data_IF_012889458672
#
_entry.id   IF_012889458672
#
_cell.length_a   1.000
_cell.length_b   1.000
_cell.length_c   1.000
_cell.angle_alpha   90.00
_cell.angle_beta   90.00
_cell.angle_gamma   90.00
#
_symmetry.space_group_name_H-M   'P 1'
#
loop_
_entity.id
_entity.type
_entity.pdbx_description
1 polymer ?
#
# COMPACT_ATOMS: atom_id res chain seq x y z
N UNK A 1 8.45 20.76 -2.55
CA UNK A 1 7.14 20.04 -3.17
C UNK A 1 8.10 18.76 -3.74
N UNK A 2 7.29 17.67 -3.06
CA UNK A 2 8.03 16.52 -3.71
C UNK A 2 7.21 15.38 -4.75
N UNK A 3 7.81 15.80 -6.19
CA UNK A 3 7.15 15.11 -7.27
C UNK A 3 6.97 13.84 -7.37
N UNK A 4 5.40 13.93 -7.94
CA UNK A 4 4.20 12.71 -8.23
C UNK A 4 5.65 11.62 -8.68
N UNK A 5 5.55 9.79 -7.88
CA UNK A 5 6.42 9.06 -8.21
C UNK A 5 5.44 8.60 -9.50
N UNK A 6 6.26 7.90 -10.35
CA UNK A 6 5.70 7.06 -11.64
C UNK A 6 4.26 5.93 -10.92
N UNK A 7 2.95 6.06 -11.83
CA UNK A 7 2.05 5.59 -11.27
C UNK A 7 2.43 3.60 -11.50
N UNK A 8 3.14 3.40 -12.26
CA UNK A 8 3.46 1.58 -12.44
C UNK A 8 4.27 1.58 -11.52
N UNK A 9 5.55 2.33 -10.78
CA UNK A 9 5.84 1.92 -9.50
C UNK A 9 5.28 1.84 -7.69
N UNK A 10 4.09 3.43 -7.96
CA UNK A 10 2.63 2.89 -6.99
C UNK A 10 2.44 1.70 -6.76
N UNK A 11 1.40 1.45 -8.44
CA UNK A 11 0.73 -0.02 -8.40
C UNK A 11 1.86 -1.32 -8.35
N UNK A 12 2.81 -1.61 -8.33
CA UNK A 12 3.54 -2.25 -8.31
C UNK A 12 3.70 -2.62 -6.79
N UNK A 13 4.14 -1.41 -6.01
CA UNK A 13 4.10 -1.34 -4.53
C UNK A 13 3.03 -1.48 -3.33
N UNK A 14 2.02 -1.39 -4.03
CA UNK A 14 0.68 -1.95 -3.75
C UNK A 14 0.26 -3.17 -3.97
N UNK A 15 0.85 -3.40 -4.98
CA UNK A 15 0.38 -5.29 -5.13
C UNK A 15 1.61 -6.39 -4.65
N UNK A 16 2.69 -5.57 -3.93
CA UNK A 16 3.62 -6.51 -3.04
C UNK A 16 3.25 -6.58 -1.89
N UNK A 17 2.46 -5.04 -1.43
CA UNK A 17 2.18 -4.84 0.24
C UNK A 17 0.36 -6.08 -0.16
N UNK A 18 -0.43 -6.21 -0.83
CA UNK A 18 -1.15 -6.68 -0.68
C UNK A 18 -1.16 -8.40 -0.07
N UNK A 19 0.05 -8.24 -1.20
CA UNK A 19 1.15 -10.41 -0.61
C UNK A 19 1.00 -10.57 0.91
N UNK A 20 1.72 -9.66 1.07
CA UNK A 20 2.23 -9.02 2.10
C UNK A 20 1.36 -9.10 3.50
N UNK A 21 0.07 -8.60 3.56
CA UNK A 21 -1.00 -8.07 4.15
C UNK A 21 -1.79 -9.20 4.16
N UNK A 22 -2.09 -10.34 3.03
CA UNK A 22 -2.43 -11.33 3.02
C UNK A 22 -1.63 -12.48 3.78
N UNK A 23 -0.20 -12.67 3.40
CA UNK A 23 0.67 -13.23 3.93
C UNK A 23 0.36 -13.20 5.99
N UNK A 24 0.58 -11.76 5.96
CA UNK A 24 -0.05 -11.60 7.84
C UNK A 24 -0.87 -11.70 8.22
N UNK A 25 -2.28 -11.93 7.52
CA UNK A 25 -3.83 -12.03 8.35
C UNK A 25 -3.59 -14.00 7.99
N UNK A 26 -2.80 -14.87 7.20
CA UNK A 26 -3.29 -15.96 7.64
C UNK A 26 -2.06 -16.29 8.98
N UNK A 27 -1.12 -15.87 8.87
CA UNK A 27 0.31 -16.41 10.10
C UNK A 27 -0.73 -15.22 11.41
N UNK A 28 -1.52 -14.40 11.27
CA UNK A 28 -2.20 -13.87 12.54
C UNK A 28 -3.32 -14.92 12.65
N UNK A 29 -3.97 -15.83 11.97
CA UNK A 29 -4.96 -17.12 12.26
C UNK A 29 -4.70 -17.87 12.93
N UNK A 30 -3.25 -18.08 12.87
CA UNK A 30 -2.04 -19.11 13.78
C UNK A 30 -2.07 -19.26 15.10
N UNK A 31 -1.60 -17.41 15.04
CA UNK A 31 -1.13 -16.74 16.19
C UNK A 31 -1.89 -15.39 16.25
N UNK A 32 -2.92 -15.72 17.14
CA UNK A 32 -4.18 -14.81 17.47
C UNK A 32 -3.83 -13.34 18.45
N UNK A 33 -2.85 -14.32 18.92
CA UNK A 33 -2.50 -13.22 20.54
C UNK A 33 -0.89 -12.50 19.89
N UNK A 34 0.09 -12.54 18.98
CA UNK A 34 0.85 -12.48 18.69
C UNK A 34 0.74 -10.63 17.97
N UNK A 35 0.43 -9.82 19.44
CA UNK A 35 0.74 -7.93 18.98
C UNK A 35 1.14 -7.60 18.19
N UNK A 36 2.71 -7.90 18.16
CA UNK A 36 3.85 -7.57 17.05
C UNK A 36 3.01 -7.48 15.95
N UNK A 37 3.15 -8.99 14.86
CA UNK A 37 2.00 -8.92 13.87
C UNK A 37 0.91 -8.35 13.84
N UNK A 38 0.15 -8.05 14.63
CA UNK A 38 -1.24 -6.99 14.77
C UNK A 38 -0.84 -5.89 14.39
N UNK A 39 0.76 -5.16 14.64
CA UNK A 39 0.50 -3.79 14.61
C UNK A 39 1.27 -3.67 13.32
N UNK A 40 2.00 -4.65 12.87
CA UNK A 40 2.44 -4.49 11.42
C UNK A 40 1.25 -4.87 10.70
N UNK A 41 0.38 -5.74 10.60
CA UNK A 41 -0.86 -5.39 9.93
C UNK A 41 -1.54 -3.92 9.64
N UNK A 42 -1.54 -3.58 10.79
CA UNK A 42 -2.31 -2.14 10.99
C UNK A 42 -1.22 -1.08 10.18
N UNK A 43 0.14 -1.36 10.67
CA UNK A 43 0.89 0.15 9.51
C UNK A 43 0.87 -0.89 8.20
N UNK A 44 0.50 -1.62 7.58
CA UNK A 44 0.74 -1.99 6.01
C UNK A 44 -0.41 -1.46 5.50
N UNK A 45 -1.76 -1.68 6.25
CA UNK A 45 -3.00 -1.35 5.77
C UNK A 45 -2.99 0.10 5.66
N UNK A 46 -2.57 0.93 6.54
CA UNK A 46 -2.40 2.02 6.82
C UNK A 46 -1.70 2.92 5.63
N UNK A 47 -0.32 1.82 4.89
CA UNK A 47 0.86 2.13 4.14
C UNK A 47 0.24 2.00 2.74
N UNK A 48 -0.93 1.43 2.46
CA UNK A 48 -1.75 0.79 1.38
C UNK A 48 -2.69 2.12 1.23
N UNK A 49 -3.50 2.27 2.39
CA UNK A 49 -4.25 3.83 1.89
C UNK A 49 -3.45 4.86 1.65
N UNK A 50 -2.41 4.93 2.24
CA UNK A 50 -1.44 6.21 1.61
C UNK A 50 -1.30 6.07 0.44
N UNK A 51 -0.79 4.85 -0.22
CA UNK A 51 -0.03 4.17 -1.55
C UNK A 51 -1.29 4.71 -2.41
N UNK A 52 -2.40 4.52 -1.74
CA UNK A 52 -4.02 4.66 -3.04
C UNK A 52 -3.83 5.98 -3.06
N UNK A 53 -3.53 7.08 -2.02
CA UNK A 53 -4.07 8.16 -2.47
C UNK A 53 -2.56 8.70 -3.09
N UNK A 54 -1.54 8.46 -2.97
CA UNK A 54 -0.56 8.47 -4.36
C UNK A 54 -0.66 8.40 -5.49
N UNK A 55 -1.10 7.36 -5.34
CA UNK A 55 -1.69 6.71 -7.05
C UNK A 55 -2.45 7.71 -7.25
N UNK A 56 -3.57 7.96 -6.69
CA UNK A 56 -4.64 8.65 -7.25
C UNK A 56 -3.77 10.23 -7.66
N UNK A 57 -2.95 11.07 -7.19
CA UNK A 57 -2.40 11.99 -6.99
C UNK A 57 -1.08 11.97 -8.51
N UNK A 58 -0.84 10.57 -8.41
CA UNK A 58 0.06 10.53 -9.76
C UNK A 58 -0.86 10.52 -11.11
N UNK A 59 -1.89 9.48 -11.25
CA UNK A 59 -2.83 9.57 -12.23
C UNK A 59 -3.58 10.67 -12.58
N UNK A 60 -3.67 11.99 -11.45
CA UNK A 60 -4.66 12.55 -12.22
C UNK A 60 -3.26 13.60 -12.53
N UNK A 61 -2.16 14.29 -12.28
CA UNK A 61 -0.98 14.88 -12.70
C UNK A 61 -0.67 13.82 -14.48
N UNK A 62 -0.77 12.80 -14.38
CA UNK A 62 -0.10 12.20 -15.67
C UNK A 62 -1.50 12.28 -16.44
N UNK A 63 -2.33 12.47 -16.16
CA UNK A 63 -3.56 12.61 -16.97
C UNK A 63 -3.76 13.81 -17.94
N UNK A 64 -3.73 14.36 -16.62
CA UNK A 64 -4.07 16.37 -16.88
C UNK A 64 -2.70 16.77 -18.10
N UNK A 65 -1.33 15.77 -17.70
CA UNK A 65 -0.65 16.47 -18.73
C UNK A 65 -0.37 15.91 -20.90
N UNK A 66 -1.13 15.36 -19.88
CA UNK A 66 -1.81 14.16 -21.66
C UNK A 66 -2.71 14.52 -22.00
N UNK A 67 -3.57 15.66 -21.35
CA UNK A 67 -5.07 16.46 -21.90
C UNK A 67 -5.03 17.89 -22.70
#
# INVERSE_FOLDING_TARGET
>A
MIEPRNPDIIIREINDLNQLIEHTQVTLQQFPDDKLLQIALQQDLYRKKNLAKELHLSLSIYLYQFA
#
